data_IF_789869757539
#
_entry.id   IF_789869757539
#
_cell.length_a   1.000
_cell.length_b   1.000
_cell.length_c   1.000
_cell.angle_alpha   90.00
_cell.angle_beta   90.00
_cell.angle_gamma   90.00
#
_symmetry.space_group_name_H-M   'P 1'
#
loop_
_entity.id
_entity.type
_entity.pdbx_description
1 polymer ?
#
# COMPACT_ATOMS: atom_id res chain seq x y z
N UNK A 1 -41.46 16.49 3.47
CA UNK A 1 -40.11 16.68 4.58
C UNK A 1 -40.05 15.24 4.51
N UNK A 2 -38.90 14.51 4.10
CA UNK A 2 -38.63 13.95 4.50
C UNK A 2 -37.21 13.84 5.00
N UNK A 3 -37.26 13.08 6.24
CA UNK A 3 -35.99 13.01 7.20
C UNK A 3 -34.79 12.62 6.25
N UNK A 4 -33.97 13.60 6.52
CA UNK A 4 -32.40 13.47 5.83
C UNK A 4 -31.76 12.14 6.78
N UNK A 5 -31.33 10.73 6.70
CA UNK A 5 -30.78 9.61 7.46
C UNK A 5 -29.85 10.43 7.95
N UNK A 6 -29.61 10.92 9.26
CA UNK A 6 -28.33 11.14 10.18
C UNK A 6 -27.41 9.75 10.19
N UNK A 7 -26.50 9.97 9.63
CA UNK A 7 -25.77 8.93 9.39
C UNK A 7 -25.53 8.71 11.10
N UNK A 8 -25.22 7.32 11.00
CA UNK A 8 -25.09 7.05 12.81
C UNK A 8 -23.72 7.56 13.07
N UNK A 9 -23.54 7.79 14.29
CA UNK A 9 -22.03 8.93 14.69
C UNK A 9 -21.31 7.71 15.53
N UNK A 10 -19.89 8.01 15.07
CA UNK A 10 -19.19 7.01 15.93
C UNK A 10 -18.51 7.75 16.50
N UNK A 11 -18.00 7.13 18.15
CA UNK A 11 -17.95 7.65 19.22
C UNK A 11 -16.54 7.47 19.26
N UNK A 12 -15.49 8.82 19.54
CA UNK A 12 -14.34 8.92 19.55
C UNK A 12 -13.70 9.67 20.88
N UNK A 13 -12.49 8.68 20.90
CA UNK A 13 -11.89 9.36 22.15
C UNK A 13 -11.04 10.51 22.34
N UNK A 14 -10.70 11.74 22.51
CA UNK A 14 -10.24 12.66 22.10
C UNK A 14 -9.28 12.66 23.76
N UNK A 15 -7.51 12.42 23.74
CA UNK A 15 -7.19 12.83 24.79
C UNK A 15 -5.81 13.51 24.62
N UNK A 16 -5.15 14.02 25.67
CA UNK A 16 -3.90 14.44 25.68
C UNK A 16 -2.46 14.46 26.62
N UNK A 17 -1.38 14.10 25.67
CA UNK A 17 -0.08 12.80 25.93
C UNK A 17 0.70 13.90 26.81
N UNK A 18 1.64 13.81 27.27
CA UNK A 18 2.41 14.19 28.42
C UNK A 18 3.09 15.02 27.21
N UNK A 19 3.56 14.76 26.60
CA UNK A 19 4.56 15.26 25.52
C UNK A 19 3.61 16.38 24.98
N UNK A 20 2.24 17.08 25.48
CA UNK A 20 1.75 17.82 24.48
C UNK A 20 0.72 17.01 23.18
N UNK A 21 0.55 16.00 22.78
CA UNK A 21 0.79 16.01 22.05
C UNK A 21 -1.03 15.46 22.22
N UNK A 22 -1.84 15.78 21.09
CA UNK A 22 -3.21 15.35 21.15
C UNK A 22 -3.83 14.21 20.52
N UNK A 23 -4.24 13.30 20.90
CA UNK A 23 -4.61 11.85 20.26
C UNK A 23 -6.07 11.91 20.16
N UNK A 24 -6.54 11.28 18.75
CA UNK A 24 -7.77 11.07 18.71
C UNK A 24 -7.78 9.88 18.18
N UNK A 25 -8.58 8.72 19.18
CA UNK A 25 -8.86 7.40 19.14
C UNK A 25 -10.14 6.80 18.82
N UNK A 26 -10.15 6.32 17.23
CA UNK A 26 -11.34 5.79 16.99
C UNK A 26 -11.90 4.29 17.72
N UNK A 27 -12.79 3.83 19.21
CA UNK A 27 -12.96 2.73 19.31
C UNK A 27 -13.15 2.01 17.91
N UNK A 28 -12.35 0.93 17.78
CA UNK A 28 -13.28 -0.09 17.11
C UNK A 28 -13.80 -0.81 18.15
N UNK A 29 -15.12 -1.33 17.49
CA UNK A 29 -15.79 -1.78 17.89
C UNK A 29 -15.08 -3.50 17.96
N UNK A 30 -14.45 -3.77 18.92
CA UNK A 30 -14.17 -5.38 19.25
C UNK A 30 -15.45 -6.26 19.48
N UNK A 31 -16.31 -7.13 19.16
CA UNK A 31 -16.88 -7.83 19.54
C UNK A 31 -16.63 -9.13 19.81
N UNK A 32 -16.86 -8.42 20.79
CA UNK A 32 -16.51 -9.87 22.58
C UNK A 32 -17.14 -11.09 21.69
N UNK A 33 -16.38 -11.47 21.16
CA UNK A 33 -17.51 -13.32 20.90
C UNK A 33 -17.53 -13.94 22.90
N UNK A 34 -18.26 -13.77 23.57
CA UNK A 34 -18.44 -14.73 24.51
C UNK A 34 -17.93 -14.35 25.66
N UNK A 35 -18.43 -13.57 26.62
CA UNK A 35 -17.47 -12.59 27.76
C UNK A 35 -16.76 -13.69 28.53
N UNK A 36 -15.33 -13.43 28.84
CA UNK A 36 -15.13 -13.42 30.26
C UNK A 36 -14.07 -12.19 30.07
N UNK A 37 -14.25 -11.37 31.09
CA UNK A 37 -13.05 -10.28 31.73
C UNK A 37 -12.34 -10.79 32.34
N UNK A 38 -11.12 -11.08 31.79
CA UNK A 38 -10.02 -10.86 32.21
C UNK A 38 -9.08 -9.93 31.86
N UNK A 39 -9.08 -8.99 33.55
CA UNK A 39 -7.95 -7.60 33.20
C UNK A 39 -6.65 -8.43 33.36
N UNK A 40 -5.84 -8.39 32.69
CA UNK A 40 -4.64 -8.77 32.15
C UNK A 40 -4.02 -7.27 32.33
N UNK A 41 -3.30 -7.10 33.30
CA UNK A 41 -2.56 -6.13 33.42
C UNK A 41 -1.30 -5.99 32.43
N UNK A 42 -1.23 -5.11 31.61
CA UNK A 42 0.10 -4.22 31.31
C UNK A 42 0.40 -5.28 29.95
N UNK A 43 -0.34 -6.24 29.19
CA UNK A 43 0.30 -6.27 27.35
C UNK A 43 1.18 -5.14 26.95
N UNK A 44 2.06 -4.85 26.85
CA UNK A 44 2.00 -3.73 25.97
C UNK A 44 1.46 -4.07 24.43
N UNK A 45 0.21 -3.55 24.23
CA UNK A 45 -0.07 -4.31 23.15
C UNK A 45 0.91 -4.14 21.71
N UNK A 46 1.39 -5.68 21.04
CA UNK A 46 2.06 -5.76 20.08
C UNK A 46 2.00 -4.88 19.16
N UNK A 47 2.65 -3.75 18.71
CA UNK A 47 2.59 -2.84 17.72
C UNK A 47 2.69 -3.38 16.65
N UNK A 48 1.25 -3.57 15.91
CA UNK A 48 1.07 -3.94 14.93
C UNK A 48 1.84 -3.56 13.67
N UNK A 49 2.03 -4.39 12.83
CA UNK A 49 2.95 -4.33 12.02
C UNK A 49 2.43 -2.90 10.92
N UNK A 50 3.93 -2.29 10.65
CA UNK A 50 3.64 -1.13 9.75
C UNK A 50 2.87 -1.45 8.42
N UNK A 51 3.04 -2.81 7.74
CA UNK A 51 2.17 -3.15 6.54
C UNK A 51 1.14 -3.31 6.77
N UNK A 52 0.27 -2.70 7.83
CA UNK A 52 -1.38 -3.16 8.38
C UNK A 52 -2.08 -2.18 9.06
N UNK A 53 -1.31 -0.82 8.45
CA UNK A 53 -2.34 0.46 8.84
C UNK A 53 -1.39 1.19 7.20
N UNK A 54 -2.83 1.99 6.89
CA UNK A 54 -1.96 3.17 5.79
C UNK A 54 -2.30 4.48 7.00
N UNK A 55 -1.55 4.94 6.26
CA UNK A 55 -1.25 6.64 6.77
C UNK A 55 -1.03 7.49 6.19
N UNK A 56 -1.33 8.76 6.61
CA UNK A 56 -1.26 10.24 5.88
C UNK A 56 -0.93 11.48 6.58
N UNK A 57 0.44 11.75 6.31
CA UNK A 57 0.94 13.06 7.01
C UNK A 57 0.50 14.32 6.55
N UNK A 58 -0.35 14.93 7.12
CA UNK A 58 -1.51 15.72 7.41
C UNK A 58 -0.91 17.26 7.47
N UNK A 59 -1.45 18.37 7.42
CA UNK A 59 -1.23 19.88 8.19
C UNK A 59 -1.51 19.61 9.68
N UNK A 60 -0.19 19.31 10.28
CA UNK A 60 -0.07 19.51 12.19
C UNK A 60 -0.37 18.11 12.66
N UNK A 61 -0.87 16.80 11.85
CA UNK A 61 -0.77 15.65 12.31
C UNK A 61 -0.74 14.30 11.38
N UNK A 62 -0.68 13.43 11.90
CA UNK A 62 -0.29 12.14 11.18
C UNK A 62 -1.69 10.95 11.28
N UNK A 63 -2.46 10.68 10.18
CA UNK A 63 -3.64 10.14 10.52
C UNK A 63 -3.21 8.57 10.22
N UNK A 64 -4.27 7.53 10.84
CA UNK A 64 -3.61 6.41 10.40
C UNK A 64 -4.96 5.66 10.53
N UNK A 65 -4.92 4.41 9.40
CA UNK A 65 -6.05 3.84 9.46
C UNK A 65 -5.72 2.33 9.75
N UNK A 66 -6.25 1.24 10.19
CA UNK A 66 -6.57 -0.18 10.32
C UNK A 66 -6.29 -0.74 8.89
N UNK A 67 -5.95 -1.34 7.85
CA UNK A 67 -6.01 -1.75 6.35
C UNK A 67 -6.61 -3.45 6.75
N UNK A 68 -6.77 -3.90 8.35
CA UNK A 68 -7.15 -5.14 8.06
C UNK A 68 -8.42 -4.90 9.29
N UNK A 69 -9.50 -5.59 8.84
CA UNK A 69 -10.77 -5.50 9.71
C UNK A 69 -11.95 -4.72 9.06
N UNK A 70 -13.15 -4.16 9.70
CA UNK A 70 -13.67 -3.72 9.18
C UNK A 70 -13.39 -1.84 8.68
N UNK A 71 -13.55 -1.79 7.14
CA UNK A 71 -13.55 -0.29 6.78
C UNK A 71 -13.83 0.52 7.46
N UNK A 72 -12.96 1.54 8.51
CA UNK A 72 -13.55 2.16 8.97
C UNK A 72 -13.53 3.73 8.46
N UNK A 73 -14.55 4.88 8.68
CA UNK A 73 -14.17 5.75 7.41
C UNK A 73 -13.06 6.80 8.38
N UNK A 74 -13.08 6.69 9.30
CA UNK A 74 -12.20 8.08 10.16
C UNK A 74 -10.98 7.30 10.58
N UNK A 75 -9.91 8.06 10.32
CA UNK A 75 -8.95 7.54 10.95
C UNK A 75 -8.54 7.60 12.83
N UNK A 76 -7.87 7.28 13.08
CA UNK A 76 -7.35 7.99 14.28
C UNK A 76 -6.39 8.64 14.16
N UNK A 77 -5.58 9.97 14.94
CA UNK A 77 -4.72 11.00 14.63
C UNK A 77 -4.10 11.09 15.93
N UNK A 78 -2.83 11.72 15.61
CA UNK A 78 -2.10 11.84 16.41
C UNK A 78 -1.11 13.57 15.87
N UNK A 79 -1.97 14.19 16.92
CA UNK A 79 -1.93 15.93 15.98
C UNK A 79 -0.96 16.35 17.02
N UNK A 80 0.32 16.87 16.29
CA UNK A 80 1.72 17.52 16.70
C UNK A 80 1.39 18.96 17.06
N UNK A 81 0.74 19.78 15.84
CA UNK A 81 0.73 21.06 15.69
C UNK A 81 -0.63 21.32 15.61
N UNK A 82 -1.83 21.47 16.73
CA UNK A 82 -3.23 21.70 16.84
C UNK A 82 -3.25 22.90 16.03
N UNK A 83 -2.57 24.19 15.90
CA UNK A 83 -3.09 25.11 15.19
C UNK A 83 -3.22 25.29 13.63
N UNK A 84 -2.08 24.16 12.78
CA UNK A 84 -2.49 23.70 11.65
C UNK A 84 -3.86 23.11 11.73
N UNK A 85 -3.74 21.86 12.72
CA UNK A 85 -5.16 20.72 12.19
C UNK A 85 -5.68 21.12 12.50
N UNK A 86 -6.47 22.35 12.87
CA UNK A 86 -7.78 22.86 13.37
C UNK A 86 -8.11 23.84 12.12
N UNK A 87 -7.46 23.95 11.23
CA UNK A 87 -7.99 23.94 9.32
C UNK A 87 -9.14 22.82 8.99
N UNK A 88 -8.68 22.11 9.11
CA UNK A 88 -9.02 20.75 8.42
C UNK A 88 -9.97 19.60 9.42
N UNK A 89 -9.87 19.49 10.70
CA UNK A 89 -10.59 19.09 11.97
C UNK A 89 -12.01 18.93 11.92
N UNK A 90 -12.60 19.74 11.20
CA UNK A 90 -13.97 20.01 11.20
C UNK A 90 -14.99 19.09 9.66
N UNK A 91 -13.86 19.04 8.73
CA UNK A 91 -14.26 19.01 7.67
C UNK A 91 -13.89 17.23 7.36
N UNK A 92 -13.28 16.81 8.46
CA UNK A 92 -12.98 15.19 8.68
C UNK A 92 -13.83 14.31 9.46
N UNK A 93 -13.77 15.20 11.08
CA UNK A 93 -14.99 14.53 11.79
C UNK A 93 -15.90 15.13 12.55
N UNK A 94 -16.13 16.28 12.43
CA UNK A 94 -16.80 16.96 12.56
C UNK A 94 -16.30 18.42 13.45
N UNK A 95 -17.68 19.40 13.38
CA UNK A 95 -16.91 20.47 14.79
C UNK A 95 -16.87 20.39 16.07
N UNK A 96 -17.88 18.82 16.14
CA UNK A 96 -17.66 18.83 17.50
C UNK A 96 -16.55 18.30 18.56
N UNK A 97 -15.39 17.35 17.43
CA UNK A 97 -14.40 17.11 17.46
C UNK A 97 -13.37 18.08 17.52
N UNK A 98 -13.48 18.89 16.33
CA UNK A 98 -12.56 20.12 16.33
C UNK A 98 -12.92 20.88 18.03
N UNK A 99 -13.89 20.91 18.31
CA UNK A 99 -14.17 22.18 19.61
C UNK A 99 -13.52 20.94 20.64
N UNK A 100 -13.38 19.73 20.78
CA UNK A 100 -12.80 18.76 21.90
C UNK A 100 -11.13 19.17 22.08
N UNK A 101 -10.64 19.16 20.34
CA UNK A 101 -9.69 19.37 20.46
C UNK A 101 -8.57 20.82 21.00
N UNK A 102 -9.62 21.61 20.47
CA UNK A 102 -9.30 22.44 20.96
C UNK A 102 -8.96 23.23 22.53
N UNK A 103 -10.30 22.84 23.14
CA UNK A 103 -11.05 22.64 24.33
C UNK A 103 -9.38 22.35 25.37
N UNK A 104 -8.86 20.95 25.06
CA UNK A 104 -7.14 19.99 25.15
C UNK A 104 -6.56 20.93 25.39
N UNK A 105 -6.47 21.79 23.98
CA UNK A 105 -5.07 22.39 23.78
C UNK A 105 -4.69 23.87 24.68
N UNK A 106 -6.24 24.34 25.02
CA UNK A 106 -6.28 25.29 25.73
C UNK A 106 -6.18 25.51 27.48
N UNK A 107 -6.76 24.06 27.71
CA UNK A 107 -7.11 23.44 29.11
C UNK A 107 -5.25 23.23 29.76
N UNK A 108 -5.46 24.31 30.65
CA UNK A 108 -3.50 23.99 31.43
C UNK A 108 -3.55 23.54 32.29
N UNK A 109 -3.53 22.21 32.29
CA UNK A 109 -3.74 20.82 33.03
C UNK A 109 -2.68 20.26 33.13
N UNK A 110 -1.50 20.26 33.75
CA UNK A 110 -0.34 19.50 34.13
C UNK A 110 -0.86 18.31 34.20
N UNK A 111 -1.14 17.32 33.84
CA UNK A 111 -1.36 15.78 34.09
C UNK A 111 -2.07 14.92 32.89
N UNK A 112 -1.96 13.87 32.62
CA UNK A 112 -3.13 12.99 31.94
C UNK A 112 -4.45 13.57 32.06
N UNK A 113 -5.14 13.50 31.18
CA UNK A 113 -6.54 14.04 31.09
C UNK A 113 -7.11 12.70 30.33
N UNK A 114 -8.00 12.28 31.79
CA UNK A 114 -9.07 11.07 31.47
C UNK A 114 -9.50 11.45 29.83
N UNK A 115 -9.43 10.82 28.82
CA UNK A 115 -10.10 11.29 27.45
C UNK A 115 -11.58 11.57 27.45
N UNK A 116 -11.54 12.62 26.64
CA UNK A 116 -13.20 13.00 26.48
C UNK A 116 -13.63 11.74 25.16
N UNK A 117 -15.18 11.51 25.28
CA UNK A 117 -15.57 10.58 24.61
C UNK A 117 -16.37 11.77 23.65
N UNK A 118 -16.22 11.88 22.11
CA UNK A 118 -17.39 12.74 21.43
C UNK A 118 -17.64 11.81 20.20
N UNK A 119 -18.93 11.95 20.08
CA UNK A 119 -19.63 11.10 18.65
C UNK A 119 -19.11 12.60 17.36
N UNK A 120 -18.23 11.75 16.91
CA UNK A 120 -17.71 11.85 15.24
C UNK A 120 -19.01 11.65 14.73
N UNK A 121 -19.08 12.72 13.61
CA UNK A 121 -20.75 12.35 12.13
C UNK A 121 -19.17 12.41 10.79
N UNK A 122 -19.02 11.44 9.98
CA UNK A 122 -17.89 11.25 8.68
C UNK A 122 -18.61 11.85 8.20
N UNK A 123 -17.84 12.80 7.18
CA UNK A 123 -17.91 13.26 6.49
C UNK A 123 -17.76 12.94 5.02
N UNK A 124 -18.04 13.36 3.82
CA UNK A 124 -17.64 12.67 2.03
C UNK A 124 -15.92 13.05 2.40
N UNK A 125 -15.36 13.96 2.95
CA UNK A 125 -13.64 13.65 3.09
C UNK A 125 -13.43 12.80 3.66
N UNK A 126 -13.68 12.62 4.54
CA UNK A 126 -13.32 10.97 5.81
C UNK A 126 -13.09 10.08 4.84
N UNK A 127 -14.29 9.68 3.61
CA UNK A 127 -13.86 8.88 2.91
C UNK A 127 -12.73 8.76 1.53
N UNK A 128 -13.02 9.90 1.11
CA UNK A 128 -11.65 9.93 -0.25
C UNK A 128 -10.06 9.80 0.86
N UNK A 129 -10.48 10.88 2.26
CA UNK A 129 -8.90 10.78 2.65
C UNK A 129 -8.32 8.92 3.27
N UNK A 130 -9.33 8.29 3.71
CA UNK A 130 -9.40 6.70 4.15
C UNK A 130 -8.75 5.91 2.57
N UNK A 131 -9.98 6.51 1.50
CA UNK A 131 -9.14 6.28 0.29
C UNK A 131 -7.52 6.54 -0.09
N UNK A 132 -7.41 7.75 -0.15
CA UNK A 132 -6.11 8.13 -0.30
C UNK A 132 -4.92 7.24 0.50
N UNK A 133 -5.12 7.29 1.82
CA UNK A 133 -4.38 6.31 2.10
C UNK A 133 -4.19 5.39 2.07
N UNK A 134 -5.66 4.27 1.85
CA UNK A 134 -5.54 2.98 1.33
C UNK A 134 -4.32 3.18 0.07
N UNK A 135 -4.63 4.00 -1.21
CA UNK A 135 -3.90 3.94 -2.55
C UNK A 135 -2.11 4.01 -2.04
N UNK A 136 -1.71 5.02 -0.78
CA UNK A 136 -0.50 5.01 -1.03
C UNK A 136 0.44 3.54 -0.10
N UNK A 137 -0.78 3.17 0.62
CA UNK A 137 -0.15 1.85 0.69
C UNK A 137 -0.30 0.98 0.37
N UNK A 138 -1.64 0.61 -1.07
CA UNK A 138 -1.28 -0.30 -1.77
C UNK A 138 0.05 0.25 -3.02
N UNK A 139 0.41 0.99 -3.24
CA UNK A 139 1.65 1.91 -3.95
C UNK A 139 2.80 0.91 -3.18
N UNK A 140 2.57 0.73 -2.09
CA UNK A 140 3.95 0.63 -1.04
C UNK A 140 3.63 -0.90 -0.80
N UNK A 141 3.02 -1.46 -0.03
CA UNK A 141 3.03 -2.93 0.23
C UNK A 141 1.82 -3.60 -0.83
N UNK A 142 1.64 -3.62 -1.42
CA UNK A 142 0.76 -4.65 -2.84
C UNK A 142 1.55 -5.82 -2.78
N UNK A 143 0.95 -7.17 -2.62
CA UNK A 143 2.04 -8.06 -2.41
C UNK A 143 1.44 -8.81 -3.74
N UNK A 144 2.06 -8.25 -4.53
CA UNK A 144 1.76 -8.89 -5.82
C UNK A 144 2.76 -9.82 -6.14
N UNK A 145 1.86 -11.08 -6.52
CA UNK A 145 2.53 -12.79 -6.66
C UNK A 145 2.06 -12.92 -7.67
N UNK A 146 2.72 -13.99 -8.54
CA UNK A 146 2.68 -14.50 -9.65
C UNK A 146 1.54 -15.76 -9.36
N UNK A 147 2.36 -16.91 -8.26
CA UNK A 147 1.86 -17.99 -7.63
C UNK A 147 0.85 -17.85 -7.13
N UNK A 148 0.02 -17.32 -6.34
CA UNK A 148 -1.06 -16.64 -5.40
C UNK A 148 -2.22 -15.95 -6.22
N UNK A 149 -1.91 -15.77 -7.81
CA UNK A 149 -2.91 -14.80 -8.51
C UNK A 149 -2.96 -13.55 -8.07
N UNK A 150 -2.03 -13.00 -7.91
CA UNK A 150 -2.55 -11.49 -7.20
C UNK A 150 -1.72 -10.80 -7.86
N UNK A 151 -2.06 -10.15 -9.20
CA UNK A 151 -1.71 -9.78 -9.69
C UNK A 151 -1.02 -8.29 -9.24
N UNK A 152 -0.08 -7.51 -10.61
CA UNK A 152 0.56 -6.29 -10.03
C UNK A 152 -0.22 -4.87 -10.14
N UNK A 153 -0.47 -3.62 -9.16
CA UNK A 153 -0.96 -2.67 -9.67
C UNK A 153 -0.01 -1.90 -10.71
N UNK A 154 -0.81 -1.36 -12.04
CA UNK A 154 0.12 -0.78 -12.71
C UNK A 154 0.43 0.97 -12.09
N UNK A 155 1.69 1.09 -11.70
CA UNK A 155 2.30 2.27 -10.64
C UNK A 155 1.24 3.33 -11.59
N UNK A 156 1.30 3.84 -12.67
CA UNK A 156 1.30 5.12 -13.27
C UNK A 156 -0.51 5.28 -13.04
N UNK A 157 -1.24 4.66 -13.34
CA UNK A 157 -2.83 4.81 -13.15
C UNK A 157 -3.21 4.63 -11.79
N UNK A 158 -2.28 4.19 -10.44
CA UNK A 158 -2.36 4.35 -9.28
C UNK A 158 -2.07 5.57 -9.01
N UNK A 159 -0.69 6.21 -9.38
CA UNK A 159 -0.21 7.05 -9.59
C UNK A 159 -1.30 8.84 -9.70
N UNK A 160 -2.02 8.06 -11.19
CA UNK A 160 -2.73 9.26 -11.55
C UNK A 160 -3.83 9.55 -10.47
N UNK A 161 -4.52 8.09 -9.89
CA UNK A 161 -5.63 8.26 -9.29
C UNK A 161 -5.42 9.08 -7.91
N UNK A 162 -4.00 8.46 -7.31
CA UNK A 162 -3.36 9.09 -6.06
C UNK A 162 -3.52 11.03 -6.10
N UNK A 163 -3.42 11.16 -7.76
CA UNK A 163 -3.26 13.13 -7.84
C UNK A 163 -4.34 13.15 -7.73
N UNK A 164 -5.46 12.71 -8.55
CA UNK A 164 -6.76 13.38 -8.24
C UNK A 164 -7.19 13.47 -6.90
N UNK A 165 -6.86 12.23 -5.97
CA UNK A 165 -7.31 12.10 -4.63
C UNK A 165 -6.49 13.16 -3.46
N UNK A 166 -5.07 13.45 -4.02
CA UNK A 166 -4.40 14.58 -3.03
C UNK A 166 -5.10 15.64 -3.66
N UNK A 167 -4.98 16.02 -4.88
CA UNK A 167 -6.31 17.39 -5.48
C UNK A 167 -7.37 17.53 -4.26
N UNK A 168 -8.36 16.35 -4.65
CA UNK A 168 -9.59 16.45 -4.07
C UNK A 168 -9.58 16.55 -2.03
N UNK A 169 -8.49 15.93 -1.44
CA UNK A 169 -8.24 15.97 -0.36
C UNK A 169 -7.18 17.62 -0.04
N UNK A 170 -6.63 18.25 -0.90
CA UNK A 170 -6.31 19.64 -0.93
C UNK A 170 -6.35 19.97 0.68
N UNK A 171 -7.68 20.53 1.32
CA UNK A 171 -8.00 21.38 2.29
C UNK A 171 -6.89 20.40 3.49
N UNK A 172 -6.79 18.93 3.76
CA UNK A 172 -5.99 18.38 4.48
C UNK A 172 -4.56 18.72 4.61
N UNK A 173 -3.53 18.67 3.50
CA UNK A 173 -2.52 19.75 3.73
C UNK A 173 -2.55 21.18 3.39
N UNK A 174 -1.29 21.16 3.90
CA UNK A 174 -1.17 22.99 4.59
C UNK A 174 -1.33 24.15 2.98
N UNK A 175 -2.15 24.74 3.36
CA UNK A 175 -2.38 25.59 2.28
C UNK A 175 -1.60 26.92 2.12
N UNK A 176 -1.16 27.69 3.46
CA UNK A 176 -0.43 28.49 2.88
C UNK A 176 0.74 28.52 4.30
N UNK A 177 2.09 28.67 3.52
CA UNK A 177 3.21 29.06 4.73
C UNK A 177 3.95 30.33 3.91
N UNK A 178 3.94 31.86 4.48
CA UNK A 178 4.63 32.90 3.92
C UNK A 178 6.43 32.22 3.81
N UNK A 179 6.81 31.32 3.32
CA UNK A 179 8.13 30.99 3.21
C UNK A 179 8.33 29.83 2.46
N UNK A 180 8.07 30.24 1.23
CA UNK A 180 8.70 29.67 0.28
C UNK A 180 8.10 28.64 -0.87
N UNK A 181 7.40 28.66 -1.95
CA UNK A 181 7.42 27.59 -2.84
C UNK A 181 6.83 26.04 -2.89
N UNK A 182 6.74 25.66 -1.97
CA UNK A 182 5.59 24.07 -1.35
C UNK A 182 4.33 24.58 -0.92
N UNK A 183 3.44 24.87 -2.17
CA UNK A 183 1.80 25.08 -2.52
C UNK A 183 1.52 23.22 -2.08
N UNK A 184 0.62 22.71 -1.41
CA UNK A 184 -0.10 21.49 -1.59
C UNK A 184 -0.37 20.93 -2.72
N UNK A 185 -0.59 22.44 -4.29
CA UNK A 185 -0.96 21.77 -5.16
C UNK A 185 0.21 21.01 -6.26
N UNK A 186 1.34 21.10 -5.41
CA UNK A 186 2.58 20.78 -5.87
C UNK A 186 3.01 19.18 -6.16
N UNK A 187 2.33 18.75 -4.76
CA UNK A 187 2.23 17.49 -4.92
C UNK A 187 1.52 16.71 -5.60
N UNK A 188 0.25 17.53 -6.06
CA UNK A 188 -0.90 16.46 -7.30
C UNK A 188 -0.16 16.89 -8.89
N UNK A 189 0.93 18.25 -8.83
CA UNK A 189 1.39 18.22 -10.12
C UNK A 189 2.56 17.73 -10.46
N UNK A 190 3.05 17.60 -9.22
CA UNK A 190 4.34 16.15 -9.00
C UNK A 190 3.86 14.92 -9.70
N UNK A 191 3.03 14.28 -8.96
CA UNK A 191 2.49 13.11 -9.32
C UNK A 191 1.62 13.05 -10.75
N UNK A 192 0.74 13.99 -11.55
CA UNK A 192 0.58 14.30 -12.86
C UNK A 192 1.78 13.95 -13.16
N UNK A 193 2.91 14.92 -13.44
CA UNK A 193 3.79 14.49 -14.32
C UNK A 193 4.98 13.80 -14.22
N UNK A 194 5.06 12.84 -13.01
CA UNK A 194 5.54 11.61 -12.87
C UNK A 194 4.87 10.11 -13.59
N UNK A 195 3.27 10.26 -13.75
CA UNK A 195 2.71 9.28 -14.24
C UNK A 195 1.69 9.92 -15.82
N UNK A 196 2.40 11.30 -16.23
CA UNK A 196 1.75 11.57 -17.39
C UNK A 196 1.43 10.32 -18.50
N UNK A 197 2.30 9.46 -18.70
CA UNK A 197 2.35 8.81 -19.76
C UNK A 197 0.90 8.03 -19.76
N UNK A 198 0.27 7.57 -18.51
CA UNK A 198 -0.53 7.06 -18.34
C UNK A 198 -1.85 7.68 -18.74
N UNK A 199 -1.77 8.95 -18.92
CA UNK A 199 -3.21 9.76 -18.84
C UNK A 199 -3.70 9.44 -20.39
N UNK A 200 -2.90 9.02 -21.89
CA UNK A 200 -3.28 8.44 -22.77
C UNK A 200 -3.91 7.25 -22.75
N UNK A 201 -3.53 6.29 -21.79
CA UNK A 201 -4.44 4.97 -21.83
C UNK A 201 -5.04 5.19 -21.14
N UNK A 202 -5.64 6.46 -20.08
CA UNK A 202 -6.70 6.05 -19.11
C UNK A 202 -8.14 6.57 -20.16
N UNK A 203 -7.49 8.17 -20.61
CA UNK A 203 -8.07 8.79 -21.85
C UNK A 203 -8.93 7.74 -22.97
N UNK A 204 -8.10 6.53 -23.32
CA UNK A 204 -8.58 5.47 -24.10
C UNK A 204 -9.85 4.81 -23.57
N UNK A 205 -9.59 4.17 -22.23
CA UNK A 205 -10.39 3.23 -21.26
C UNK A 205 -11.87 4.45 -21.30
N UNK A 206 -11.54 5.00 -20.75
CA UNK A 206 -13.00 5.68 -20.71
C UNK A 206 -13.75 5.92 -21.98
N UNK A 207 -13.28 5.90 -22.92
CA UNK A 207 -13.91 6.09 -24.43
C UNK A 207 -14.33 4.77 -24.60
N UNK A 208 -13.50 3.79 -24.70
CA UNK A 208 -14.32 2.50 -24.85
C UNK A 208 -15.23 2.06 -23.67
N UNK A 209 -15.20 2.68 -22.60
CA UNK A 209 -15.85 1.88 -21.61
C UNK A 209 -17.57 2.35 -21.82
N UNK A 210 -18.46 1.50 -21.44
CA UNK A 210 -19.99 1.82 -21.64
C UNK A 210 -20.22 2.86 -20.71
N UNK A 211 -20.88 4.05 -21.06
CA UNK A 211 -21.25 5.34 -20.22
C UNK A 211 -22.39 4.43 -19.53
N UNK A 212 -22.62 3.39 -18.88
CA UNK A 212 -23.82 3.12 -17.91
C UNK A 212 -22.89 2.73 -16.83
N UNK A 213 -21.30 2.29 -16.76
CA UNK A 213 -20.97 1.17 -16.46
C UNK A 213 -20.60 2.21 -14.99
N UNK A 214 -20.24 2.00 -13.74
CA UNK A 214 -19.83 2.49 -12.44
C UNK A 214 -18.78 3.27 -12.80
N UNK A 215 -17.80 2.30 -13.61
CA UNK A 215 -16.29 2.76 -14.15
C UNK A 215 -16.21 3.30 -14.86
N UNK A 216 -17.03 3.85 -16.16
CA UNK A 216 -17.03 4.90 -16.56
C UNK A 216 -17.40 6.46 -15.94
N UNK A 217 -18.58 6.38 -14.85
CA UNK A 217 -18.43 7.39 -13.72
C UNK A 217 -17.65 8.12 -13.13
N UNK A 218 -16.93 6.98 -12.68
CA UNK A 218 -15.69 6.51 -11.51
C UNK A 218 -14.08 7.16 -12.43
N UNK A 219 -14.04 6.75 -13.95
CA UNK A 219 -12.81 7.51 -14.73
C UNK A 219 -13.35 9.00 -14.94
N UNK A 220 -14.42 9.44 -15.65
CA UNK A 220 -14.93 10.52 -15.50
C UNK A 220 -14.00 11.33 -14.17
N UNK A 221 -14.84 10.97 -13.28
CA UNK A 221 -14.34 11.55 -11.90
C UNK A 221 -12.64 11.64 -11.83
N UNK A 222 -12.12 11.05 -12.24
CA UNK A 222 -10.79 11.16 -11.87
C UNK A 222 -9.90 12.15 -12.82
N UNK A 223 -10.43 12.20 -14.05
CA UNK A 223 -10.28 12.48 -15.60
C UNK A 223 -10.50 14.19 -15.20
N UNK A 224 -11.76 14.28 -14.53
CA UNK A 224 -12.33 15.46 -13.94
C UNK A 224 -11.15 16.55 -12.77
N UNK A 225 -11.15 15.94 -12.42
CA UNK A 225 -10.12 16.42 -10.90
C UNK A 225 -9.07 16.38 -11.31
N UNK A 226 -8.14 15.82 -12.43
CA UNK A 226 -6.57 15.61 -12.55
C UNK A 226 -6.43 16.81 -13.36
N UNK A 227 -7.77 17.14 -14.58
CA UNK A 227 -7.78 18.81 -15.04
C UNK A 227 -8.10 19.63 -14.29
N UNK A 228 -8.60 19.90 -13.23
CA UNK A 228 -8.98 20.81 -12.06
C UNK A 228 -7.82 21.25 -10.88
N UNK A 229 -6.97 19.70 -10.79
CA UNK A 229 -5.71 19.93 -10.31
C UNK A 229 -4.68 20.75 -11.34
N UNK A 230 -4.62 20.33 -12.58
CA UNK A 230 -3.52 20.66 -13.50
C UNK A 230 -3.70 22.16 -13.59
N UNK A 231 -4.94 22.63 -13.76
CA UNK A 231 -5.66 23.91 -13.81
C UNK A 231 -5.01 25.16 -12.57
N UNK A 232 -5.43 24.31 -11.75
CA UNK A 232 -4.77 25.47 -10.30
C UNK A 232 -3.09 24.92 -9.86
N UNK A 233 -2.60 24.24 -10.42
CA UNK A 233 -1.11 24.28 -10.74
C UNK A 233 -0.50 25.32 -12.04
N UNK A 234 -1.47 25.07 -12.85
CA UNK A 234 -0.87 25.75 -14.09
C UNK A 234 0.02 25.07 -15.11
N UNK A 235 -0.32 23.63 -15.12
CA UNK A 235 0.13 22.66 -15.71
C UNK A 235 -0.34 22.60 -17.61
N UNK A 236 0.42 22.41 -18.49
CA UNK A 236 -0.27 22.88 -19.78
C UNK A 236 0.28 22.08 -21.18
N UNK A 237 0.63 20.40 -20.26
CA UNK A 237 1.51 19.78 -21.22
C UNK A 237 0.55 19.06 -22.20
N UNK A 238 1.39 18.48 -23.78
CA UNK A 238 0.56 18.15 -24.57
C UNK A 238 -0.42 17.22 -23.87
N UNK A 239 -0.68 16.00 -23.14
CA UNK A 239 -0.81 15.19 -22.66
C UNK A 239 -2.58 15.73 -21.49
N UNK A 240 -2.44 17.03 -21.46
CA UNK A 240 -3.20 17.78 -20.60
C UNK A 240 -4.50 18.38 -21.44
N UNK A 241 -3.67 19.63 -22.79
CA UNK A 241 -4.66 19.54 -23.26
C UNK A 241 -5.03 18.80 -24.26
N UNK A 242 -4.99 17.55 -24.37
CA UNK A 242 -5.68 16.68 -25.09
C UNK A 242 -6.91 15.79 -24.17
N UNK A 243 -6.42 15.55 -22.81
CA UNK A 243 -7.64 15.15 -22.00
C UNK A 243 -8.71 16.58 -21.28
N UNK A 244 -8.16 17.97 -21.63
CA UNK A 244 -9.10 18.85 -21.65
C UNK A 244 -10.23 18.94 -22.84
N UNK A 245 -9.70 18.73 -24.58
CA UNK A 245 -10.16 18.64 -25.23
C UNK A 245 -11.37 17.53 -24.64
N UNK A 246 -10.64 16.51 -24.74
CA UNK A 246 -11.77 14.89 -24.47
C UNK A 246 -12.79 15.41 -23.74
N UNK A 247 -12.20 15.96 -22.58
CA UNK A 247 -13.43 16.63 -21.44
C UNK A 247 -15.05 17.49 -22.14
N UNK A 248 -13.99 18.06 -23.09
CA UNK A 248 -14.96 19.15 -23.98
C UNK A 248 -15.67 18.95 -25.17
N UNK A 249 -14.83 17.80 -25.85
CA UNK A 249 -15.37 17.18 -27.03
C UNK A 249 -15.72 15.78 -26.91
N UNK A 250 -17.33 15.72 -26.77
CA UNK A 250 -17.30 14.12 -26.66
C UNK A 250 -17.59 13.43 -28.20
N UNK A 251 -16.97 13.19 -28.78
CA UNK A 251 -16.87 11.82 -29.62
C UNK A 251 -16.32 10.73 -29.92
N UNK A 252 -17.13 9.43 -30.18
CA UNK A 252 -16.47 8.12 -29.61
C UNK A 252 -15.90 7.80 -31.01
N UNK A 253 -14.84 7.06 -31.36
CA UNK A 253 -15.18 5.72 -32.24
C UNK A 253 -13.26 5.18 -32.59
N UNK A 254 -12.81 4.97 -31.31
CA UNK A 254 -12.05 3.87 -31.51
C UNK A 254 -12.35 2.19 -31.55
N UNK A 255 -11.79 1.51 -31.81
CA UNK A 255 -11.68 -0.25 -31.69
C UNK A 255 -11.82 -0.43 -30.24
N UNK A 256 -12.84 -1.38 -29.93
CA UNK A 256 -12.20 -1.53 -27.60
C UNK A 256 -11.31 -2.45 -27.63
N UNK A 257 -10.35 -1.38 -26.69
CA UNK A 257 -9.02 -1.61 -26.31
C UNK A 257 -9.33 -3.04 -25.46
N UNK A 258 -8.10 -3.53 -25.08
CA UNK A 258 -8.01 -4.72 -24.51
C UNK A 258 -7.01 -3.81 -23.12
N UNK A 259 -7.95 -3.73 -21.64
CA UNK A 259 -7.75 -3.25 -20.50
C UNK A 259 -5.95 -3.78 -20.14
N UNK A 260 -5.84 -5.30 -20.22
CA UNK A 260 -4.37 -5.34 -20.34
C UNK A 260 -3.47 -4.79 -20.83
N UNK A 261 -3.50 -4.91 -22.50
CA UNK A 261 -2.58 -4.20 -23.56
C UNK A 261 -2.43 -2.61 -23.26
N UNK A 262 -3.71 -2.14 -22.66
CA UNK A 262 -3.27 -0.68 -22.81
C UNK A 262 -2.18 -0.43 -21.82
N UNK A 263 -1.88 -1.38 -20.79
CA UNK A 263 -1.08 -0.91 -19.34
C UNK A 263 -0.31 -1.60 -19.63
N UNK A 264 -0.01 -2.85 -20.28
CA UNK A 264 1.29 -3.92 -20.48
C UNK A 264 2.00 -3.20 -21.15
N UNK A 265 3.21 -2.85 -19.96
CA UNK A 265 4.70 -2.73 -20.12
C UNK A 265 5.07 -3.62 -21.00
N UNK A 266 6.57 -3.27 -21.84
CA UNK A 266 7.05 -4.12 -22.73
C UNK A 266 7.87 -4.91 -21.62
N UNK A 267 7.18 -6.14 -21.32
CA UNK A 267 8.21 -6.79 -20.36
C UNK A 267 8.28 -8.56 -20.94
N UNK A 268 9.80 -8.64 -21.48
CA UNK A 268 9.67 -9.65 -22.19
C UNK A 268 9.23 -11.26 -21.36
N UNK A 269 8.34 -11.76 -21.44
CA UNK A 269 7.80 -13.10 -21.13
C UNK A 269 8.61 -13.96 -21.98
N UNK A 270 9.79 -14.12 -21.44
CA UNK A 270 10.31 -15.45 -21.74
C UNK A 270 10.49 -16.54 -20.85
N UNK A 271 9.50 -17.94 -21.06
CA UNK A 271 9.81 -18.44 -20.15
C UNK A 271 11.26 -19.17 -20.72
N UNK A 272 12.16 -18.99 -20.32
CA UNK A 272 13.32 -19.80 -19.80
C UNK A 272 13.26 -21.06 -19.30
N UNK A 273 12.87 -22.20 -19.43
CA UNK A 273 13.19 -23.38 -18.64
C UNK A 273 14.67 -23.52 -17.94
N UNK A 274 14.67 -22.68 -17.11
CA UNK A 274 16.03 -22.48 -16.80
C UNK A 274 16.79 -23.89 -16.70
N UNK A 275 17.96 -23.92 -17.51
CA UNK A 275 18.35 -25.32 -17.23
C UNK A 275 18.97 -25.76 -15.86
N UNK A 276 19.13 -26.84 -15.23
CA UNK A 276 19.20 -26.78 -13.82
C UNK A 276 20.37 -26.33 -13.65
N UNK A 277 20.52 -25.86 -12.41
CA UNK A 277 22.12 -25.27 -11.82
C UNK A 277 22.49 -26.37 -11.25
N UNK A 278 23.57 -27.38 -12.09
CA UNK A 278 24.41 -27.85 -11.78
C UNK A 278 23.82 -29.27 -10.91
N UNK A 279 23.70 -30.68 -11.96
CA UNK A 279 23.22 -31.98 -10.86
C UNK A 279 24.92 -32.42 -10.66
N UNK A 280 25.83 -31.23 -9.75
CA UNK A 280 26.78 -31.88 -9.15
C UNK A 280 27.09 -32.20 -7.62
N UNK A 281 27.24 -32.62 -7.02
CA UNK A 281 27.30 -33.19 -5.57
C UNK A 281 25.99 -33.64 -4.64
N UNK A 282 26.28 -33.88 -3.84
CA UNK A 282 25.36 -34.68 -2.73
C UNK A 282 24.04 -33.86 -2.23
N UNK A 283 23.57 -33.71 -2.39
CA UNK A 283 22.36 -32.97 -1.55
C UNK A 283 22.67 -32.97 0.20
N UNK A 284 22.67 -32.16 0.49
CA UNK A 284 22.35 -31.86 2.28
C UNK A 284 21.33 -31.62 2.66
N UNK A 285 20.86 -30.30 2.22
CA UNK A 285 19.22 -30.35 2.53
C UNK A 285 19.27 -29.07 1.67
N UNK A 286 17.62 -29.11 1.68
CA UNK A 286 17.02 -27.97 1.01
C UNK A 286 15.84 -27.62 1.68
N UNK A 287 15.22 -26.48 1.29
CA UNK A 287 14.37 -25.80 2.04
C UNK A 287 13.97 -24.22 1.78
N UNK A 288 12.92 -23.41 1.84
CA UNK A 288 12.18 -22.32 1.64
C UNK A 288 12.93 -21.25 2.99
N UNK A 289 13.11 -20.02 2.21
CA UNK A 289 13.54 -19.24 2.72
C UNK A 289 11.95 -18.41 3.58
N UNK A 290 11.86 -17.02 4.07
CA UNK A 290 11.36 -16.56 4.50
C UNK A 290 11.41 -15.03 3.37
N UNK A 291 9.88 -14.43 2.92
CA UNK A 291 9.77 -13.68 2.49
C UNK A 291 9.10 -12.57 3.23
N UNK A 292 10.21 -11.07 3.69
CA UNK A 292 9.36 -10.13 4.03
C UNK A 292 9.37 -8.96 3.19
N UNK A 293 8.48 -8.56 2.71
CA UNK A 293 8.10 -7.49 1.97
C UNK A 293 8.72 -6.45 2.55
N UNK A 294 8.85 -6.32 3.38
CA UNK A 294 9.60 -4.54 4.44
C UNK A 294 10.71 -4.41 3.90
N UNK A 295 11.63 -5.91 3.55
CA UNK A 295 13.14 -5.52 3.63
C UNK A 295 13.48 -5.16 2.03
N UNK A 296 12.55 -4.78 1.32
CA UNK A 296 12.78 -3.79 -0.05
C UNK A 296 11.82 -3.29 -0.91
N UNK A 297 11.83 -2.18 -1.39
CA UNK A 297 11.08 -2.03 -2.38
C UNK A 297 9.45 -2.53 -3.12
N UNK A 298 8.61 -2.62 -3.12
CA UNK A 298 7.47 -3.64 -3.78
C UNK A 298 8.34 -3.29 -5.45
N UNK A 299 7.86 -4.75 -6.00
CA UNK A 299 8.63 -4.97 -7.66
C UNK A 299 9.64 -5.28 -7.70
N UNK A 300 10.29 -5.81 -6.36
CA UNK A 300 11.75 -6.56 -6.21
C UNK A 300 12.01 -8.31 -6.51
N UNK A 301 10.68 -8.51 -5.56
CA UNK A 301 10.69 -9.82 -5.14
C UNK A 301 9.32 -10.38 -5.24
N UNK A 302 8.70 -11.08 -5.86
CA UNK A 302 7.62 -11.45 -5.98
C UNK A 302 7.15 -12.02 -4.58
N UNK A 303 5.62 -11.50 -3.79
CA UNK A 303 5.54 -11.30 -2.81
C UNK A 303 4.71 -13.16 -2.29
N UNK A 304 4.92 -14.15 -2.94
CA UNK A 304 4.72 -15.30 -2.16
C UNK A 304 5.39 -15.33 -1.04
N UNK A 305 4.97 -16.35 -0.27
CA UNK A 305 5.74 -17.10 1.40
C UNK A 305 6.88 -18.07 1.01
N UNK A 306 6.74 -18.97 -0.22
CA UNK A 306 7.52 -19.56 -0.93
C UNK A 306 8.54 -18.53 -2.10
N UNK A 307 8.65 -17.61 -2.43
CA UNK A 307 9.35 -17.21 -3.19
C UNK A 307 10.61 -17.30 -3.17
N UNK A 308 11.25 -17.52 -1.93
CA UNK A 308 13.03 -17.65 -1.40
C UNK A 308 12.93 -19.45 -1.16
N UNK A 309 13.70 -19.88 -2.53
CA UNK A 309 13.97 -21.08 -1.96
C UNK A 309 15.67 -21.37 -2.19
N UNK A 310 15.88 -22.47 -1.51
CA UNK A 310 17.73 -22.77 -1.22
C UNK A 310 17.49 -24.42 -1.13
N UNK A 311 19.22 -24.39 -1.85
CA UNK A 311 19.85 -25.44 -1.41
C UNK A 311 21.42 -25.56 -1.00
N UNK A 312 21.52 -26.52 -0.22
CA UNK A 312 22.62 -26.94 0.27
C UNK A 312 22.98 -27.85 -0.20
N UNK A 313 24.40 -28.06 -0.88
CA UNK A 313 24.95 -29.43 -1.57
C UNK A 313 26.68 -29.80 -1.38
N UNK A 314 27.23 -31.04 -1.09
CA UNK A 314 28.32 -31.45 -1.02
C UNK A 314 28.83 -31.37 -2.30
N UNK A 315 29.96 -30.65 -2.83
CA UNK A 315 30.63 -30.50 -3.79
C UNK A 315 31.89 -31.18 -3.90
N UNK A 316 32.47 -32.24 -3.60
CA UNK A 316 33.82 -32.70 -3.40
C UNK A 316 33.78 -32.61 -1.80
N UNK A 317 34.96 -31.30 -1.05
CA UNK A 317 35.24 -31.31 -0.04
C UNK A 317 34.80 -30.03 0.06
N UNK A 318 34.40 -28.61 -0.88
CA UNK A 318 33.12 -27.81 -0.86
C UNK A 318 31.46 -28.13 0.07
N UNK A 319 31.30 -27.26 0.86
CA UNK A 319 29.95 -26.79 1.29
C UNK A 319 29.81 -25.86 0.26
N UNK A 320 28.14 -26.11 -0.56
CA UNK A 320 27.81 -24.72 -1.40
C UNK A 320 26.65 -24.70 -0.93
N UNK A 321 26.25 -23.35 -1.02
CA UNK A 321 24.45 -22.69 -0.62
C UNK A 321 24.29 -22.58 -2.02
N UNK A 322 23.02 -22.44 -2.62
CA UNK A 322 22.59 -21.86 -3.53
C UNK A 322 20.90 -21.48 -3.31
N UNK A 323 20.90 -20.57 -3.32
CA UNK A 323 19.91 -19.39 -3.25
C UNK A 323 19.16 -19.11 -4.64
N UNK A 324 17.85 -19.34 -4.25
CA UNK A 324 16.77 -18.80 -5.87
C UNK A 324 15.83 -18.01 -5.22
N UNK A 325 15.53 -16.93 -5.60
CA UNK A 325 14.44 -15.87 -4.89
C UNK A 325 13.26 -15.18 -6.62
N UNK A 326 12.11 -15.86 -6.64
CA UNK A 326 11.26 -15.14 -7.51
C UNK A 326 11.15 -13.43 -7.58
N UNK A 327 11.28 -13.10 -9.06
CA UNK A 327 11.84 -11.85 -9.10
C UNK A 327 10.31 -11.21 -9.83
N UNK A 328 10.02 -9.93 -9.35
CA UNK A 328 8.54 -9.43 -9.71
C UNK A 328 8.90 -9.25 -11.12
N UNK A 329 7.66 -9.03 -12.06
CA UNK A 329 7.74 -9.01 -13.36
C UNK A 329 8.61 -7.69 -13.63
N UNK A 330 8.07 -6.28 -12.71
CA UNK A 330 8.82 -4.88 -12.42
C UNK A 330 10.56 -4.59 -12.30
N UNK A 331 10.47 -5.93 -11.67
CA UNK A 331 12.17 -5.84 -10.73
C UNK A 331 12.85 -4.83 -11.84
N UNK A 332 14.17 -4.45 -11.67
CA UNK A 332 15.29 -3.96 -12.15
C UNK A 332 16.30 -5.20 -12.37
N UNK A 333 16.76 -4.95 -13.52
CA UNK A 333 17.33 -5.94 -14.78
C UNK A 333 18.90 -5.57 -14.49
N UNK A 334 19.29 -4.69 -13.71
CA UNK A 334 20.58 -4.40 -13.44
C UNK A 334 20.62 -3.47 -12.54
N UNK A 335 21.79 -3.77 -11.44
CA UNK A 335 22.51 -2.40 -10.61
C UNK A 335 21.83 -2.68 -9.73
N UNK A 336 20.68 -3.76 -8.93
CA UNK A 336 20.18 -4.21 -7.81
C UNK A 336 20.97 -4.57 -6.47
N UNK A 337 21.63 -4.30 -5.34
CA UNK A 337 22.28 -5.18 -4.80
C UNK A 337 21.30 -6.25 -3.71
N UNK A 338 20.71 -6.87 -4.07
CA UNK A 338 19.84 -7.89 -3.15
C UNK A 338 20.31 -9.22 -2.91
N UNK A 339 20.64 -9.30 -1.35
CA UNK A 339 21.52 -10.28 -0.76
C UNK A 339 20.49 -11.27 -0.05
N UNK A 340 20.62 -12.21 0.21
CA UNK A 340 20.44 -13.23 1.05
C UNK A 340 20.92 -13.74 2.36
N UNK A 341 20.58 -13.24 3.39
CA UNK A 341 21.13 -13.76 4.47
C UNK A 341 20.65 -15.09 4.96
N UNK A 342 22.02 -16.23 4.96
CA UNK A 342 21.68 -17.41 5.27
C UNK A 342 22.54 -17.26 6.82
N UNK A 343 21.36 -17.72 7.56
CA UNK A 343 21.70 -18.33 9.30
C UNK A 343 22.12 -20.33 9.28
N UNK A 344 23.26 -19.94 9.34
CA UNK A 344 22.96 -21.98 10.11
C UNK A 344 23.22 -22.03 11.76
N UNK A 345 22.14 -22.56 12.15
CA UNK A 345 21.72 -23.30 13.45
C UNK A 345 22.15 -22.10 14.47
N UNK A 346 21.65 -21.03 13.53
CA UNK A 346 21.67 -19.49 14.31
C UNK A 346 23.18 -19.07 14.90
N UNK A 347 23.75 -19.41 14.23
CA UNK A 347 25.22 -18.74 14.04
C UNK A 347 25.31 -17.08 13.14
N UNK A 348 26.41 -16.49 13.33
CA UNK A 348 26.71 -15.41 12.55
C UNK A 348 26.20 -15.43 10.49
N UNK A 349 25.62 -14.48 10.45
CA UNK A 349 24.42 -14.07 9.19
C UNK A 349 25.82 -14.16 7.70
N UNK A 350 25.65 -15.40 6.97
CA UNK A 350 26.07 -15.16 5.63
C UNK A 350 25.71 -14.88 4.30
N UNK A 351 25.69 -13.46 4.48
CA UNK A 351 25.47 -12.57 2.92
C UNK A 351 25.61 -13.77 1.65
N UNK A 352 25.04 -13.71 0.77
CA UNK A 352 24.62 -14.19 -0.52
C UNK A 352 24.12 -13.04 -1.58
N UNK A 353 25.56 -12.28 -1.96
CA UNK A 353 24.87 -11.58 -3.49
C UNK A 353 24.08 -12.48 -4.58
N UNK A 354 22.70 -11.48 -4.40
CA UNK A 354 21.76 -12.18 -5.93
C UNK A 354 22.11 -11.76 -7.20
N UNK A 355 21.98 -11.65 -8.05
CA UNK A 355 22.30 -11.22 -9.63
C UNK A 355 20.49 -11.92 -10.26
N UNK A 356 19.61 -10.90 -10.94
CA UNK A 356 18.70 -11.44 -11.58
C UNK A 356 19.17 -12.07 -12.68
N UNK A 357 18.13 -13.23 -13.12
CA UNK A 357 18.47 -13.95 -13.96
C UNK A 357 16.94 -14.39 -14.91
N UNK A 358 16.50 -13.16 -15.87
CA UNK A 358 15.28 -13.41 -16.00
C UNK A 358 14.12 -13.26 -15.13
N UNK A 359 13.59 -13.92 -14.26
CA UNK A 359 12.24 -14.59 -13.56
C UNK A 359 12.67 -14.64 -12.19
N UNK A 360 14.24 -14.81 -12.15
CA UNK A 360 14.88 -15.31 -10.86
C UNK A 360 15.78 -14.55 -10.22
N UNK A 361 15.96 -14.33 -9.00
CA UNK A 361 17.39 -13.77 -8.50
C UNK A 361 18.23 -15.18 -7.99
N UNK A 362 19.08 -15.62 -8.19
CA UNK A 362 19.76 -16.48 -7.77
C UNK A 362 21.25 -16.17 -7.37
N UNK A 363 21.51 -17.06 -6.74
CA UNK A 363 23.17 -16.50 -6.38
C UNK A 363 23.47 -17.38 -5.31
N UNK A 364 24.83 -17.69 -4.94
CA UNK A 364 25.84 -19.15 -4.48
C UNK A 364 26.47 -18.30 -3.55
N UNK A 365 26.99 -19.75 -2.87
CA UNK A 365 27.90 -19.31 -1.99
C UNK A 365 28.78 -20.46 -1.22
N UNK A 366 29.84 -20.16 -0.98
CA UNK A 366 30.47 -21.44 -0.30
C UNK A 366 30.68 -21.09 0.99
N UNK A 367 29.85 -22.23 2.16
CA UNK A 367 29.87 -22.19 3.59
C UNK A 367 31.25 -23.00 3.88
N UNK A 368 31.56 -22.58 4.92
CA UNK A 368 32.79 -23.43 5.78
C UNK A 368 32.62 -24.62 5.81
N UNK A 369 33.45 -26.17 5.76
CA UNK A 369 32.72 -27.19 5.82
C UNK A 369 32.63 -27.87 6.91
N UNK A 370 33.09 -27.27 8.20
CA UNK A 370 32.67 -27.38 9.50
C UNK A 370 31.07 -27.31 10.14
N UNK A 371 30.49 -25.68 9.64
CA UNK A 371 29.52 -25.28 9.81
C UNK A 371 28.67 -26.81 9.45
N UNK A 372 28.49 -27.28 8.76
CA UNK A 372 27.72 -28.39 8.31
C UNK A 372 28.25 -29.89 8.17
N UNK A 373 29.27 -29.98 8.73
CA UNK A 373 29.85 -31.25 9.51
C UNK A 373 29.41 -31.82 10.61
N UNK A 374 29.16 -33.28 10.57
CA UNK A 374 29.04 -33.80 11.55
C UNK A 374 27.14 -33.73 12.39
N UNK A 375 26.59 -33.26 11.65
CA UNK A 375 25.14 -32.23 12.24
C UNK A 375 24.43 -32.96 11.42
N UNK A 376 23.08 -34.08 11.82
CA UNK A 376 22.78 -34.95 11.07
C UNK A 376 21.46 -33.93 10.42
N UNK A 377 21.17 -33.02 10.45
CA UNK A 377 20.18 -32.04 10.62
C UNK A 377 20.31 -30.66 10.70
N UNK A 378 21.62 -29.73 10.08
CA UNK A 378 21.34 -28.33 10.10
C UNK A 378 19.82 -27.72 10.34
N UNK A 379 19.83 -26.81 10.93
CA UNK A 379 18.84 -25.55 10.71
C UNK A 379 19.03 -24.72 10.03
N UNK A 380 18.85 -24.45 8.75
CA UNK A 380 19.27 -23.61 7.45
C UNK A 380 17.99 -22.45 7.31
N UNK A 381 18.15 -21.29 7.86
CA UNK A 381 17.18 -19.94 7.63
C UNK A 381 18.15 -19.09 6.22
N UNK A 382 16.84 -18.97 5.87
CA UNK A 382 17.31 -18.15 4.90
C UNK A 382 16.52 -16.73 4.36
N UNK A 383 16.75 -15.53 4.92
CA UNK A 383 15.88 -14.25 4.66
C UNK A 383 16.48 -13.49 3.22
N UNK A 384 15.84 -12.74 2.50
CA UNK A 384 16.33 -12.15 1.32
C UNK A 384 16.20 -10.24 1.57
N UNK A 385 16.90 -9.80 1.56
CA UNK A 385 16.85 -7.74 1.93
C UNK A 385 18.02 -7.37 0.99
N UNK A 386 17.41 -5.85 0.71
CA UNK A 386 18.28 -4.79 -0.58
C UNK A 386 18.93 -4.20 1.35
N UNK A 387 20.48 -4.42 0.95
CA UNK A 387 21.18 -3.75 1.65
C UNK A 387 20.75 -2.21 2.10
N UNK A 388 20.49 -1.51 3.23
CA UNK A 388 20.63 0.00 3.35
C UNK A 388 18.72 -0.29 3.25
N UNK A 389 18.07 -1.07 3.05
CA UNK A 389 16.26 -0.99 3.12
C UNK A 389 16.09 -2.37 4.47
N UNK A 390 16.41 -2.56 5.78
CA UNK A 390 16.80 -3.68 6.65
C UNK A 390 16.14 -2.88 7.86
N UNK A 391 14.76 -2.90 7.95
CA UNK A 391 14.02 -2.63 9.18
C UNK A 391 14.58 -4.26 9.93
N UNK A 392 14.05 -3.51 11.55
CA UNK A 392 14.76 -4.78 12.00
C UNK A 392 13.81 -6.38 11.98
N UNK A 393 14.76 -7.42 12.40
CA UNK A 393 14.18 -8.30 12.03
C UNK A 393 12.93 -8.45 12.58
N UNK A 394 12.13 -9.08 11.49
CA UNK A 394 10.70 -9.34 11.29
C UNK A 394 9.97 -10.59 12.88
N UNK A 395 8.92 -10.13 13.11
CA UNK A 395 8.43 -11.48 14.51
C UNK A 395 7.56 -12.46 13.65
N UNK A 396 7.13 -13.84 14.34
CA UNK A 396 6.22 -14.54 13.56
C UNK A 396 5.12 -14.23 13.78
N UNK A 397 4.53 -13.07 13.96
CA UNK A 397 3.40 -12.37 14.13
C UNK A 397 2.90 -11.94 12.63
N UNK A 398 3.93 -11.67 11.99
CA UNK A 398 4.65 -10.95 11.25
C UNK A 398 3.33 -12.05 9.65
N UNK A 399 3.62 -13.20 9.88
CA UNK A 399 3.17 -14.05 8.76
C UNK A 399 1.85 -13.84 8.53
N UNK A 400 1.07 -14.05 9.99
CA UNK A 400 -0.27 -14.33 10.22
C UNK A 400 -0.67 -12.98 9.29
N UNK A 401 -0.43 -11.87 9.85
CA UNK A 401 -0.71 -10.71 9.30
C UNK A 401 -0.45 -10.38 7.92
N UNK A 402 0.69 -10.80 6.96
CA UNK A 402 0.83 -11.09 5.50
C UNK A 402 -0.04 -11.77 4.67
N UNK A 403 -0.50 -13.00 5.76
CA UNK A 403 -1.47 -13.78 4.92
C UNK A 403 -2.94 -13.31 4.69
N UNK A 404 -3.36 -12.46 6.16
CA UNK A 404 -4.74 -11.31 6.15
C UNK A 404 -4.63 -10.24 5.23
N UNK A 405 -3.27 -9.64 5.03
CA UNK A 405 -3.15 -8.92 3.97
C UNK A 405 -3.60 -9.46 2.47
N UNK A 406 -3.05 -10.78 1.84
CA UNK A 406 -3.34 -11.23 0.73
C UNK A 406 -4.66 -11.49 0.98
N UNK A 407 -5.09 -11.98 1.76
CA UNK A 407 -6.57 -12.20 1.88
C UNK A 407 -7.75 -11.14 1.72
N UNK A 408 -6.97 -9.68 1.97
CA UNK A 408 -7.94 -9.01 1.85
C UNK A 408 -7.61 -7.79 0.22
N UNK A 409 -6.54 -8.38 -0.12
CA UNK A 409 -6.39 -8.36 -1.34
C UNK A 409 -7.05 -8.69 -2.83
N UNK A 410 -7.13 -10.15 -2.47
CA UNK A 410 -8.13 -11.11 -3.11
C UNK A 410 -9.64 -10.93 -3.30
N UNK A 411 -10.22 -10.18 -2.01
CA UNK A 411 -11.65 -9.86 -1.88
C UNK A 411 -11.22 -8.41 -2.86
N UNK A 412 -10.48 -7.82 -3.05
CA UNK A 412 -10.20 -6.24 -3.53
C UNK A 412 -10.95 -6.39 -4.65
N UNK A 413 -9.08 -7.76 -5.56
CA UNK A 413 -9.76 -7.51 -6.49
C UNK A 413 -11.29 -8.64 -7.38
N UNK A 414 -11.17 -9.37 -6.44
CA UNK A 414 -12.84 -9.90 -6.93
C UNK A 414 -14.13 -8.49 -7.09
N UNK A 415 -14.11 -7.58 -6.10
CA UNK A 415 -15.04 -6.60 -6.05
C UNK A 415 -14.82 -6.02 -7.13
N UNK A 416 -13.73 -6.15 -7.85
CA UNK A 416 -13.07 -5.19 -8.50
C UNK A 416 -13.54 -5.51 -10.10
N UNK A 417 -14.09 -7.00 -10.05
CA UNK A 417 -14.84 -7.18 -11.41
C UNK A 417 -16.17 -8.20 -11.33
N UNK A 418 -16.61 -7.42 -9.87
CA UNK A 418 -17.91 -7.22 -9.76
C UNK A 418 -18.65 -5.64 -10.30
N UNK A 419 -19.46 -5.80 -11.38
CA UNK A 419 -20.72 -4.89 -11.39
C UNK A 419 -21.07 -3.80 -10.39
N UNK A 420 -20.16 -2.44 -9.59
CA UNK A 420 -21.04 -1.90 -8.66
C UNK A 420 -22.18 -1.64 -8.86
N UNK A 421 -22.89 -1.87 -7.54
CA UNK A 421 -24.51 -1.34 -7.61
C UNK A 421 -24.82 0.45 -6.97
N UNK A 422 -23.79 0.90 -6.66
CA UNK A 422 -23.39 1.81 -5.91
C UNK A 422 -24.04 3.48 -5.80
N UNK A 423 -25.28 3.47 -5.25
CA UNK A 423 -25.41 4.75 -5.29
C UNK A 423 -25.57 6.03 -5.14
N UNK A 424 -23.79 5.87 -4.61
CA UNK A 424 -23.01 7.00 -4.36
C UNK A 424 -21.77 7.49 -5.22
N UNK A 425 -20.82 8.13 -5.03
CA UNK A 425 -19.98 8.86 -5.48
C UNK A 425 -18.88 7.44 -5.30
N UNK A 426 -17.85 7.67 -6.25
CA UNK A 426 -17.05 6.58 -5.75
C UNK A 426 -16.00 6.83 -5.59
N UNK A 427 -16.13 8.27 -5.28
CA UNK A 427 -14.68 8.51 -4.90
C UNK A 427 -14.92 8.98 -3.09
N UNK A 428 -16.10 8.22 -2.34
CA UNK A 428 -16.84 8.64 -1.08
C UNK A 428 -17.01 7.23 -0.29
N UNK A 429 -16.33 6.26 -0.68
CA UNK A 429 -16.37 5.02 -0.49
C UNK A 429 -15.18 4.67 -0.62
N UNK A 430 -14.05 4.09 0.31
CA UNK A 430 -12.58 3.76 0.92
C UNK A 430 -12.64 1.89 0.30
N UNK A 431 -14.44 1.40 0.13
CA UNK A 431 -14.40 0.22 0.10
C UNK A 431 -14.56 -0.16 -1.68
N UNK A 432 -14.39 0.76 -2.26
CA UNK A 432 -14.31 0.66 -4.13
C UNK A 432 -13.05 0.74 -4.45
N UNK A 433 -13.17 -0.16 -5.53
CA UNK A 433 -11.67 -0.65 -6.08
C UNK A 433 -11.23 0.43 -6.70
N UNK A 434 -9.80 0.52 -6.68
CA UNK A 434 -8.64 1.57 -7.63
C UNK A 434 -9.08 1.22 -8.79
N UNK A 435 -8.49 2.17 -9.91
CA UNK A 435 -8.94 2.16 -11.07
C UNK A 435 -7.71 0.95 -11.59
N UNK A 436 -6.53 1.37 -10.69
CA UNK A 436 -5.32 0.25 -11.00
C UNK A 436 -5.84 -1.35 -10.66
N UNK A 437 -6.72 -1.66 -9.69
CA UNK A 437 -6.87 -2.93 -9.14
C UNK A 437 -7.95 -3.72 -10.25
N UNK A 438 -9.41 -2.61 -11.17
CA UNK A 438 -9.90 -3.01 -11.80
C UNK A 438 -9.19 -3.43 -13.44
N UNK A 439 -8.26 -2.49 -13.65
CA UNK A 439 -6.86 -2.85 -14.78
C UNK A 439 -6.75 -4.62 -14.25
N UNK A 440 -5.70 -4.29 -13.27
CA UNK A 440 -5.39 -5.79 -12.74
C UNK A 440 -6.12 -6.91 -12.74
N UNK A 441 -7.67 -6.67 -12.09
CA UNK A 441 -8.32 -7.87 -12.24
C UNK A 441 -8.92 -8.29 -13.81
N UNK A 442 -8.72 -7.49 -14.96
CA UNK A 442 -9.12 -7.44 -16.14
C UNK A 442 -7.58 -8.44 -17.03
N UNK A 443 -6.93 -8.49 -16.14
CA UNK A 443 -5.71 -9.15 -17.20
C UNK A 443 -5.50 -10.64 -16.22
N UNK A 444 -6.19 -10.90 -15.54
CA UNK A 444 -6.52 -11.84 -14.94
C UNK A 444 -7.03 -13.34 -16.11
N UNK A 445 -7.95 -12.66 -16.49
CA UNK A 445 -8.83 -13.59 -17.44
C UNK A 445 -7.57 -14.43 -18.90
N UNK A 446 -6.41 -13.56 -18.99
CA UNK A 446 -5.07 -13.98 -19.89
C UNK A 446 -3.73 -14.68 -19.45
N UNK A 447 -3.79 -14.92 -17.69
CA UNK A 447 -3.00 -14.60 -16.86
C UNK A 447 -2.36 -16.52 -16.75
#
# INVERSE_FOLDING_TARGET
>A
MAGAGAGAGVDVRVSRGEDGTVRIAVDGEVTAVDGEVAAVDGEVAAEEPDFTRAVLDVAGAVLTWPVLGTPGLLPSAEIHDPGRAQQWLWALYGERIAAAVHDRTTEDTTGESTGVRVTAHPTALAGSAARLALGHWAARWWPASYPDEIPALEPDLLGLELAALTHHCQQLFDGEGDFGDDQPDDCAAELIAEHEAALDPLLQWWRDTPQQADTASHLEGVLRLIDDAADTAGLDGPALRDLRSALDGRGPTGPWADLGALFARPGGYALAAGEPLGTGGRLIARGQGTNDWRRYPPGFVDAAENAVTWTARAVGARRRIEVEVVAHSTAPTTGAPLVAEVHVDGGDPHRVPLTRRDDLWTGRRELAPDLLAGIPAPIIEVGVLLPGFDPATGTPGDRAAREAVRALVRRRLTTATEPTTHDGSPHDTPSAPFLAETAAAATDEDY
#
